data_IF_252812230698
#
_entry.id   IF_252812230698
#
_cell.length_a   1.000
_cell.length_b   1.000
_cell.length_c   1.000
_cell.angle_alpha   90.00
_cell.angle_beta   90.00
_cell.angle_gamma   90.00
#
_symmetry.space_group_name_H-M   'P 1'
#
loop_
_entity.id
_entity.type
_entity.pdbx_description
1 polymer ?
#
# COMPACT_ATOMS: atom_id res chain seq x y z
N UNK A 1 -8.89 13.04 39.87
CA UNK A 1 -7.86 11.61 39.35
C UNK A 1 -8.52 10.93 38.34
N UNK A 2 -9.74 10.24 38.44
CA UNK A 2 -10.94 9.30 37.70
C UNK A 2 -11.18 9.89 36.12
N UNK A 3 -11.86 11.44 36.38
CA UNK A 3 -12.47 12.61 35.37
C UNK A 3 -10.69 12.64 34.25
N UNK A 4 -9.65 12.96 34.93
CA UNK A 4 -8.69 12.64 34.35
C UNK A 4 -8.42 11.72 33.20
N UNK A 5 -8.50 10.33 33.93
CA UNK A 5 -8.16 9.23 33.21
C UNK A 5 -9.19 9.16 31.94
N UNK A 6 -10.52 9.37 32.59
CA UNK A 6 -11.71 8.68 31.49
C UNK A 6 -11.17 9.59 30.26
N UNK A 7 -10.97 10.75 30.35
CA UNK A 7 -10.86 12.02 29.38
C UNK A 7 -9.21 11.45 28.17
N UNK A 8 -8.75 11.31 28.79
CA UNK A 8 -7.35 10.56 28.20
C UNK A 8 -7.82 9.10 27.08
N UNK A 9 -8.39 8.40 27.82
CA UNK A 9 -8.65 7.22 27.65
C UNK A 9 -9.63 7.17 26.32
N UNK A 10 -10.87 8.55 26.00
CA UNK A 10 -11.26 8.51 25.12
C UNK A 10 -10.65 9.35 24.26
N UNK A 11 -9.24 10.10 24.34
CA UNK A 11 -9.01 10.72 22.96
C UNK A 11 -7.51 9.40 22.70
N UNK A 12 -7.49 8.71 23.58
CA UNK A 12 -6.26 7.55 23.14
C UNK A 12 -7.61 6.68 22.20
N UNK A 13 -8.84 6.16 22.53
CA UNK A 13 -9.69 5.61 21.32
C UNK A 13 -9.57 6.76 20.33
N UNK A 14 -10.08 7.40 20.11
CA UNK A 14 -10.01 8.76 19.04
C UNK A 14 -8.86 8.25 18.23
N UNK A 15 -7.80 8.50 18.78
CA UNK A 15 -6.54 8.60 18.30
C UNK A 15 -6.18 7.28 17.39
N UNK A 16 -6.14 6.17 18.13
CA UNK A 16 -5.90 4.69 18.15
C UNK A 16 -6.66 4.29 16.74
N UNK A 17 -8.56 4.64 16.66
CA UNK A 17 -9.19 4.38 15.90
C UNK A 17 -8.73 5.03 14.07
N UNK A 18 -8.82 6.34 14.41
CA UNK A 18 -7.86 6.93 13.15
C UNK A 18 -6.63 6.67 12.75
N UNK A 19 -6.21 6.63 13.59
CA UNK A 19 -4.51 5.80 13.34
C UNK A 19 -4.49 4.33 12.44
N UNK A 20 -5.50 3.59 13.15
CA UNK A 20 -5.82 2.36 12.56
C UNK A 20 -6.27 2.58 10.91
N UNK A 21 -7.48 3.47 10.66
CA UNK A 21 -7.83 3.53 9.24
C UNK A 21 -7.13 4.16 8.38
N UNK A 22 -6.18 5.10 8.58
CA UNK A 22 -4.96 5.66 8.17
C UNK A 22 -4.44 4.56 7.96
N UNK A 23 -3.22 3.44 8.19
CA UNK A 23 -2.68 2.31 7.94
C UNK A 23 -3.57 1.36 7.30
N UNK A 24 -4.86 0.94 7.35
CA UNK A 24 -5.48 0.15 6.22
C UNK A 24 -5.42 0.78 5.00
N UNK A 25 -5.97 2.04 5.33
CA UNK A 25 -5.98 3.15 3.64
C UNK A 25 -4.79 3.23 2.73
N UNK A 26 -3.48 3.22 3.60
CA UNK A 26 -2.10 3.17 2.94
C UNK A 26 -1.65 1.41 2.73
N UNK A 27 -1.92 0.42 3.40
CA UNK A 27 -2.12 -1.01 3.23
C UNK A 27 -2.81 -1.37 1.88
N UNK A 28 -3.76 -0.41 1.48
CA UNK A 28 -4.41 -0.75 0.51
C UNK A 28 -3.73 -0.40 -1.00
N UNK A 29 -3.45 0.91 -0.67
CA UNK A 29 -2.60 1.76 -1.86
C UNK A 29 -1.12 0.97 -1.99
N UNK A 30 -0.54 0.62 -0.84
CA UNK A 30 0.44 -0.25 -0.84
C UNK A 30 0.62 -1.55 -1.88
N UNK A 31 -0.44 -2.18 -1.44
CA UNK A 31 -1.24 -3.16 -2.42
C UNK A 31 -0.79 -3.19 -3.66
N UNK A 32 -2.31 -1.96 -4.05
CA UNK A 32 -2.61 -1.57 -5.70
C UNK A 32 -1.49 -0.92 -6.50
N UNK A 33 -0.10 -0.64 -5.53
CA UNK A 33 0.87 0.13 -6.29
C UNK A 33 1.73 -1.20 -6.37
N UNK A 34 1.95 -1.98 -5.91
CA UNK A 34 2.69 -3.43 -6.06
C UNK A 34 1.87 -4.03 -7.22
N UNK A 35 0.61 -4.08 -7.08
CA UNK A 35 0.04 -5.04 -7.98
C UNK A 35 0.64 -4.38 -9.38
N UNK A 36 0.26 -3.03 -9.60
CA UNK A 36 0.67 -2.32 -10.67
C UNK A 36 2.04 -2.63 -11.02
N UNK A 37 2.73 -2.37 -10.33
CA UNK A 37 4.35 -2.71 -10.71
C UNK A 37 4.95 -3.81 -10.91
N UNK A 38 3.89 -5.30 -10.63
CA UNK A 38 3.95 -6.36 -11.37
C UNK A 38 3.05 -6.96 -12.41
N UNK A 39 1.84 -6.27 -12.80
CA UNK A 39 1.59 -6.29 -13.97
C UNK A 39 2.48 -5.68 -15.39
N UNK A 40 3.31 -4.23 -14.71
CA UNK A 40 3.98 -3.70 -16.04
C UNK A 40 5.06 -4.36 -15.84
N UNK A 41 6.08 -5.17 -14.96
CA UNK A 41 7.13 -5.57 -15.24
C UNK A 41 6.51 -7.23 -15.76
N UNK A 42 5.75 -7.47 -15.72
CA UNK A 42 5.24 -9.04 -16.60
C UNK A 42 5.04 -8.47 -18.12
N UNK A 43 4.60 -7.34 -18.55
CA UNK A 43 3.91 -6.88 -20.04
C UNK A 43 5.71 -6.44 -20.19
N UNK A 44 6.59 -6.05 -19.57
CA UNK A 44 7.97 -5.27 -20.09
C UNK A 44 8.47 -6.64 -20.74
N UNK A 45 8.91 -7.60 -19.74
CA UNK A 45 9.34 -9.26 -19.20
C UNK A 45 9.28 -9.63 -20.85
N UNK A 46 7.51 -9.62 -21.05
CA UNK A 46 7.26 -10.46 -22.64
C UNK A 46 7.54 -9.56 -23.68
N UNK A 47 7.34 -8.35 -23.90
CA UNK A 47 8.03 -7.23 -24.99
C UNK A 47 9.52 -7.41 -25.28
N UNK A 48 10.33 -7.54 -23.81
CA UNK A 48 11.60 -7.79 -24.36
C UNK A 48 12.23 -9.13 -24.29
N UNK A 49 11.02 -9.95 -24.07
CA UNK A 49 11.39 -11.30 -24.90
C UNK A 49 10.94 -11.57 -26.37
N UNK A 50 9.81 -10.53 -27.05
CA UNK A 50 9.75 -10.27 -28.31
C UNK A 50 10.62 -9.65 -29.01
N UNK A 51 10.74 -8.48 -28.76
CA UNK A 51 12.52 -7.94 -29.09
C UNK A 51 13.46 -8.12 -29.05
N UNK A 52 13.98 -9.38 -28.31
CA UNK A 52 15.19 -10.20 -28.17
C UNK A 52 15.41 -10.75 -29.65
N UNK A 53 14.46 -11.07 -30.34
CA UNK A 53 14.55 -12.03 -31.30
C UNK A 53 14.88 -11.16 -32.70
N UNK A 54 14.69 -9.63 -32.53
CA UNK A 54 15.34 -8.69 -33.39
C UNK A 54 16.25 -7.79 -33.66
N UNK A 55 17.01 -8.33 -33.15
CA UNK A 55 18.80 -8.00 -33.40
C UNK A 55 19.53 -8.99 -33.52
N UNK A 56 18.83 -9.83 -34.91
CA UNK A 56 19.54 -11.35 -35.23
C UNK A 56 19.45 -11.39 -37.02
N UNK A 57 19.02 -10.31 -37.51
CA UNK A 57 19.32 -9.98 -38.83
C UNK A 57 20.63 -8.88 -39.47
#
# INVERSE_FOLDING_TARGET
>A
YLNHIIRLQAILEIITNKTTNAIDLLTQQAQQMRTAILQHRMVLDYLLAEEGGICGK
#
